data_IF_177714282185
#
_entry.id   IF_177714282185
#
_cell.length_a   1.000
_cell.length_b   1.000
_cell.length_c   1.000
_cell.angle_alpha   90.00
_cell.angle_beta   90.00
_cell.angle_gamma   90.00
#
_symmetry.space_group_name_H-M   'P 1'
#
loop_
_entity.id
_entity.type
_entity.pdbx_description
1 polymer ?
#
# COMPACT_ATOMS: atom_id res chain seq x y z
N UNK A 1 -3.04 9.46 52.13
CA UNK A 1 -1.91 9.50 51.25
C UNK A 1 -2.07 8.08 50.44
N UNK A 2 -3.08 6.84 51.41
CA UNK A 2 -2.77 5.27 50.22
C UNK A 2 -3.76 5.47 48.94
N UNK A 3 -5.04 5.97 49.03
CA UNK A 3 -5.55 6.21 47.69
C UNK A 3 -4.87 6.89 46.58
N UNK A 4 -4.45 8.30 47.02
CA UNK A 4 -3.92 9.11 45.92
C UNK A 4 -2.55 8.35 44.99
N UNK A 5 -2.08 7.47 45.84
CA UNK A 5 -0.56 6.48 45.33
C UNK A 5 -1.11 5.70 44.42
N UNK A 6 -2.22 4.97 44.88
CA UNK A 6 -2.62 3.59 43.85
C UNK A 6 -3.24 4.24 42.77
N UNK A 7 -4.09 5.43 42.84
CA UNK A 7 -4.51 5.94 41.10
C UNK A 7 -3.71 6.38 40.43
N UNK A 8 -2.15 6.83 41.25
CA UNK A 8 -1.29 7.25 40.31
C UNK A 8 -0.76 5.70 39.78
N UNK A 9 -0.95 5.11 40.53
CA UNK A 9 -0.26 3.59 39.84
C UNK A 9 -1.07 2.83 39.04
N UNK A 10 -1.86 2.56 39.11
CA UNK A 10 -3.34 2.44 38.17
C UNK A 10 -2.96 3.46 36.72
N UNK A 11 -2.88 4.57 36.54
CA UNK A 11 -2.59 5.59 35.91
C UNK A 11 -1.61 5.01 35.00
N UNK A 12 -0.08 4.85 35.75
CA UNK A 12 0.94 4.65 35.26
C UNK A 12 0.85 3.45 34.63
N UNK A 13 0.29 2.04 35.23
CA UNK A 13 0.23 0.76 34.49
C UNK A 13 -0.72 0.82 33.31
N UNK A 14 -1.64 1.32 33.24
CA UNK A 14 -2.55 1.74 32.17
C UNK A 14 -1.81 2.47 30.85
N UNK A 15 -0.61 3.51 30.96
CA UNK A 15 -0.07 4.25 30.04
C UNK A 15 1.33 3.64 29.36
N UNK A 16 1.44 2.31 30.20
CA UNK A 16 2.42 1.68 30.11
C UNK A 16 2.15 0.90 29.04
N UNK A 17 0.54 -0.05 28.98
CA UNK A 17 -0.02 -1.37 28.39
C UNK A 17 -0.26 -0.64 26.67
N UNK A 18 -0.85 1.14 27.27
CA UNK A 18 -1.17 1.36 25.70
C UNK A 18 -0.21 1.89 24.83
N UNK A 19 1.04 2.43 25.46
CA UNK A 19 2.25 2.33 24.80
C UNK A 19 2.72 1.10 24.46
N UNK A 20 2.88 0.11 25.00
CA UNK A 20 3.12 -1.39 24.59
C UNK A 20 2.46 -1.80 23.54
N UNK A 21 0.87 -1.34 23.59
CA UNK A 21 0.02 -1.85 22.11
C UNK A 21 0.36 -1.21 20.96
N UNK A 22 1.10 -0.01 21.22
CA UNK A 22 1.41 0.99 20.48
C UNK A 22 2.86 0.07 19.57
N UNK A 23 3.11 0.32 20.25
CA UNK A 23 5.07 -0.31 20.09
C UNK A 23 5.04 -1.84 19.41
N UNK A 24 3.98 -2.51 19.55
CA UNK A 24 3.88 -3.72 19.00
C UNK A 24 3.01 -3.28 17.85
N UNK A 25 1.96 -2.86 17.70
CA UNK A 25 1.27 -2.52 17.03
C UNK A 25 2.41 -1.70 15.22
N UNK A 26 3.07 -0.87 15.79
CA UNK A 26 4.54 -0.52 14.53
C UNK A 26 5.29 -1.48 14.53
N UNK A 27 5.57 -2.71 15.40
CA UNK A 27 6.64 -3.53 15.26
C UNK A 27 6.51 -4.75 14.43
N UNK A 28 5.05 -4.75 14.21
CA UNK A 28 4.16 -6.06 13.40
C UNK A 28 4.30 -5.44 12.20
N UNK A 29 4.76 -4.55 11.20
CA UNK A 29 4.67 -4.12 10.06
C UNK A 29 6.33 -4.99 9.66
N UNK A 30 5.62 -5.71 9.02
CA UNK A 30 6.68 -6.40 8.36
C UNK A 30 6.66 -6.00 6.89
N UNK A 31 8.13 -5.59 6.59
CA UNK A 31 8.45 -5.13 5.08
C UNK A 31 7.85 -6.26 3.97
N UNK A 32 7.21 -5.94 2.83
CA UNK A 32 6.89 -6.76 2.08
C UNK A 32 7.68 -7.87 1.60
N UNK A 33 7.92 -8.90 1.52
CA UNK A 33 8.80 -9.95 0.44
C UNK A 33 8.57 -9.61 -1.12
N UNK A 34 9.49 -9.26 -1.34
CA UNK A 34 9.57 -8.96 -2.93
C UNK A 34 10.19 -9.49 -3.40
N UNK A 35 10.53 -9.73 -4.76
CA UNK A 35 10.87 -10.66 -5.85
C UNK A 35 11.73 -9.67 -6.52
N UNK A 36 12.81 -10.35 -6.96
CA UNK A 36 13.89 -9.61 -7.74
C UNK A 36 13.72 -8.92 -8.79
N UNK A 37 12.47 -9.91 -9.68
CA UNK A 37 12.21 -9.86 -11.10
C UNK A 37 10.77 -10.14 -11.18
N UNK A 38 9.99 -9.24 -11.74
CA UNK A 38 8.60 -9.71 -12.24
C UNK A 38 8.44 -10.17 -13.84
N UNK A 39 7.86 -10.62 -14.40
CA UNK A 39 8.09 -10.77 -15.82
C UNK A 39 6.18 -10.47 -16.71
N UNK A 40 6.59 -10.38 -17.65
CA UNK A 40 4.97 -10.50 -18.79
C UNK A 40 4.02 -9.81 -18.20
N UNK A 41 4.00 -8.96 -16.62
CA UNK A 41 3.33 -8.44 -16.45
C UNK A 41 2.57 -7.22 -17.15
N UNK A 42 0.72 -6.72 -17.29
CA UNK A 42 0.48 -5.76 -17.96
C UNK A 42 -0.26 -4.92 -16.69
N UNK A 43 -0.69 -4.00 -17.11
CA UNK A 43 -1.32 -2.53 -16.40
C UNK A 43 -2.49 -1.90 -17.25
N UNK A 44 -3.20 -1.56 -16.51
CA UNK A 44 -4.16 -1.30 -17.32
C UNK A 44 -4.79 0.38 -16.36
N UNK A 45 -4.94 1.01 -16.48
CA UNK A 45 -5.45 2.47 -16.09
C UNK A 45 -6.17 3.13 -16.53
N UNK A 46 -7.66 2.91 -15.90
CA UNK A 46 -8.62 3.77 -16.34
C UNK A 46 -9.14 5.08 -15.48
N UNK A 47 -9.09 6.06 -15.90
CA UNK A 47 -9.31 7.69 -15.18
C UNK A 47 -10.50 8.10 -15.61
N UNK A 48 -11.50 6.83 -15.53
CA UNK A 48 -13.19 7.12 -15.53
C UNK A 48 -13.30 8.21 -16.18
N UNK A 49 -13.11 8.46 -17.34
CA UNK A 49 -13.19 9.90 -18.00
C UNK A 49 -13.16 9.53 -19.75
N UNK A 50 -13.68 8.42 -20.22
CA UNK A 50 -13.32 7.64 -21.30
C UNK A 50 -11.76 7.30 -21.64
N UNK A 51 -10.95 7.88 -21.23
CA UNK A 51 -9.13 7.57 -20.92
C UNK A 51 -8.75 5.96 -20.68
N UNK A 52 -8.23 5.35 -21.23
CA UNK A 52 -7.66 3.99 -20.56
C UNK A 52 -6.19 4.08 -21.02
N UNK A 53 -5.40 4.46 -20.23
CA UNK A 53 -3.88 3.74 -20.31
C UNK A 53 -3.68 2.31 -20.08
N UNK A 54 -2.54 1.99 -21.17
CA UNK A 54 -2.16 0.21 -21.03
C UNK A 54 -0.75 -0.18 -21.44
N UNK A 55 -0.46 -0.83 -20.55
CA UNK A 55 1.02 -1.26 -20.96
C UNK A 55 0.87 -2.77 -20.85
N UNK A 56 1.59 -2.94 -21.64
CA UNK A 56 1.46 -4.77 -21.76
C UNK A 56 3.11 -5.38 -21.92
N UNK A 57 3.03 -6.59 -21.48
CA UNK A 57 4.46 -7.04 -21.40
C UNK A 57 5.77 -6.94 -20.90
N UNK A 58 5.28 -5.95 -19.75
CA UNK A 58 6.53 -5.42 -19.09
C UNK A 58 7.85 -5.89 -17.90
N UNK A 59 8.07 -5.79 -17.85
CA UNK A 59 9.08 -6.21 -16.54
C UNK A 59 9.51 -5.17 -15.47
N UNK A 60 9.47 -5.95 -14.10
CA UNK A 60 9.98 -5.18 -13.04
C UNK A 60 11.15 -5.90 -12.54
N UNK A 61 11.90 -4.85 -11.72
CA UNK A 61 13.38 -5.61 -11.52
C UNK A 61 13.74 -4.97 -9.89
N UNK A 62 15.08 -5.17 -9.83
CA UNK A 62 15.68 -4.74 -8.85
C UNK A 62 15.05 -4.41 -7.30
N UNK A 63 14.56 -5.82 -7.26
CA UNK A 63 13.34 -5.91 -5.94
C UNK A 63 12.14 -5.11 -5.85
N UNK A 64 11.97 -3.86 -6.93
CA UNK A 64 10.69 -3.28 -7.22
C UNK A 64 9.63 -3.83 -7.76
N UNK A 65 8.97 -4.79 -7.36
CA UNK A 65 8.26 -5.99 -7.61
C UNK A 65 6.80 -5.68 -7.01
N UNK A 66 5.53 -4.30 -6.77
CA UNK A 66 4.62 -4.43 -6.02
C UNK A 66 3.88 -3.82 -6.80
N UNK A 67 2.98 -4.33 -6.86
CA UNK A 67 1.53 -3.20 -7.55
C UNK A 67 1.54 -1.89 -7.89
N UNK A 68 1.87 -1.08 -6.51
CA UNK A 68 2.18 0.09 -6.40
C UNK A 68 3.87 0.70 -7.62
N UNK A 69 4.67 -0.16 -7.58
CA UNK A 69 6.52 -0.24 -8.35
C UNK A 69 5.30 -0.21 -9.52
N UNK A 70 4.47 -1.33 -10.38
CA UNK A 70 4.01 -1.44 -11.53
C UNK A 70 3.49 0.25 -11.91
N UNK A 71 3.17 0.27 -11.32
CA UNK A 71 2.00 1.74 -11.48
C UNK A 71 3.12 3.21 -11.57
N UNK A 72 4.10 2.77 -10.13
CA UNK A 72 5.11 4.15 -10.34
C UNK A 72 5.87 4.01 -11.65
N UNK A 73 6.35 3.19 -12.44
CA UNK A 73 7.01 2.44 -13.23
C UNK A 73 6.46 3.40 -14.43
N UNK A 74 5.18 3.83 -14.96
CA UNK A 74 4.47 3.96 -15.78
C UNK A 74 3.62 5.56 -15.71
N UNK A 75 3.72 6.07 -14.88
CA UNK A 75 2.34 7.31 -14.42
C UNK A 75 3.57 8.15 -13.61
N UNK A 76 3.18 9.01 -13.33
CA UNK A 76 3.29 9.88 -12.29
C UNK A 76 2.31 10.28 -11.20
N UNK A 77 2.65 9.93 -9.70
CA UNK A 77 1.88 9.89 -8.73
C UNK A 77 1.78 10.79 -7.52
N UNK A 78 1.18 11.15 -7.43
CA UNK A 78 0.93 11.77 -6.14
C UNK A 78 0.12 10.90 -5.06
N UNK A 79 0.55 10.47 -3.96
CA UNK A 79 0.36 9.66 -2.96
C UNK A 79 0.69 10.44 -1.41
N UNK A 80 -0.06 9.90 -0.59
CA UNK A 80 0.16 10.16 0.90
C UNK A 80 0.57 8.47 1.22
N UNK A 81 1.96 8.76 2.07
CA UNK A 81 2.35 7.50 2.82
C UNK A 81 2.67 7.19 4.40
N UNK A 82 1.58 6.53 4.53
CA UNK A 82 1.64 6.72 5.96
C UNK A 82 2.19 5.46 7.52
N UNK A 83 3.47 5.23 6.09
CA UNK A 83 4.33 4.48 6.95
C UNK A 83 3.65 2.52 6.79
N UNK A 84 2.42 2.39 7.35
CA UNK A 84 1.97 0.82 6.79
C UNK A 84 1.13 0.73 5.76
N UNK A 85 1.03 1.77 4.64
CA UNK A 85 0.13 1.45 3.56
C UNK A 85 0.41 3.39 2.62
N UNK A 86 0.54 2.91 1.58
CA UNK A 86 0.51 4.21 0.74
C UNK A 86 -1.15 4.17 0.37
N UNK A 87 -1.57 5.53 0.06
CA UNK A 87 -2.69 5.98 -0.68
C UNK A 87 -2.60 6.79 -1.77
N UNK A 88 -2.48 6.32 -3.02
CA UNK A 88 -2.81 6.95 -4.17
C UNK A 88 -3.78 8.56 -4.17
N UNK A 89 -3.64 9.44 -4.88
CA UNK A 89 -4.38 10.41 -4.64
C UNK A 89 -4.85 11.24 -6.16
N UNK A 90 -3.24 11.12 -7.38
CA UNK A 90 -3.12 11.55 -8.54
C UNK A 90 -2.52 10.88 -9.27
N UNK A 91 -2.90 10.26 -10.73
CA UNK A 91 -2.37 9.47 -11.55
C UNK A 91 -2.09 10.35 -12.24
N UNK A 92 -0.99 10.60 -12.79
CA UNK A 92 -0.67 11.43 -14.40
C UNK A 92 -1.15 12.76 -14.54
N UNK A 93 -1.62 13.69 -13.53
CA UNK A 93 -2.64 14.65 -13.19
C UNK A 93 -4.01 14.71 -12.81
N UNK A 94 -4.50 13.57 -12.86
CA UNK A 94 -6.15 13.01 -12.72
C UNK A 94 -6.17 12.53 -11.53
N UNK A 95 -6.52 13.52 -10.54
CA UNK A 95 -7.11 13.82 -9.06
C UNK A 95 -8.29 12.55 -8.83
N UNK A 96 -8.23 11.73 -7.76
CA UNK A 96 -9.04 11.08 -7.87
C UNK A 96 -9.20 9.95 -6.19
N UNK A 97 -10.08 9.32 -6.25
CA UNK A 97 -10.16 8.09 -4.97
C UNK A 97 -9.18 7.09 -6.30
N UNK A 98 -8.69 6.34 -6.31
CA UNK A 98 -8.44 4.95 -6.81
C UNK A 98 -7.66 3.73 -6.53
N UNK A 99 -9.11 2.46 -7.29
CA UNK A 99 -8.74 1.37 -6.44
C UNK A 99 -8.16 1.06 -7.62
N UNK A 100 -7.48 -0.39 -7.11
CA UNK A 100 -6.43 -1.17 -7.83
C UNK A 100 -6.94 -2.76 -7.55
N UNK A 101 -6.41 -3.37 -8.77
CA UNK A 101 -7.13 -4.88 -8.66
C UNK A 101 -5.71 -5.93 -9.50
N UNK A 102 -5.69 -6.89 -8.95
CA UNK A 102 -5.04 -7.90 -9.74
C UNK A 102 -5.48 -9.03 -10.38
N UNK A 103 -5.74 -9.45 -11.49
CA UNK A 103 -6.36 -10.30 -12.23
C UNK A 103 -7.68 -10.20 -12.11
N UNK A 104 -8.54 -9.02 -11.90
CA UNK A 104 -9.87 -9.08 -11.54
C UNK A 104 -10.02 -9.34 -10.04
N UNK A 105 -9.51 -9.30 -8.91
CA UNK A 105 -9.85 -9.32 -7.63
C UNK A 105 -8.59 -8.12 -7.23
N UNK A 106 -9.83 -7.37 -5.85
CA UNK A 106 -9.43 -6.67 -5.49
C UNK A 106 -9.34 -6.95 -3.91
N UNK A 107 -7.54 -6.61 -3.88
CA UNK A 107 -6.66 -7.03 -2.69
C UNK A 107 -7.13 -6.40 -1.38
N UNK A 108 -7.51 -7.17 -0.49
CA UNK A 108 -7.54 -6.36 0.97
C UNK A 108 -6.27 -5.55 1.66
N UNK A 109 -4.74 -5.73 1.32
CA UNK A 109 -4.08 -5.22 1.45
C UNK A 109 -3.43 -4.02 0.36
N UNK A 110 -2.62 -3.36 0.54
CA UNK A 110 -2.05 -1.59 0.24
C UNK A 110 -1.28 -2.52 -1.40
N UNK A 111 -1.31 -1.78 -2.30
CA UNK A 111 -0.71 -1.43 -3.49
C UNK A 111 0.96 -1.80 -3.34
N UNK A 112 1.78 -1.47 -2.23
CA UNK A 112 2.73 -0.88 -1.89
C UNK A 112 3.23 -1.91 -1.02
N UNK A 113 2.39 -3.50 -0.85
CA UNK A 113 2.84 -4.34 -0.04
C UNK A 113 2.27 -5.90 -0.89
N UNK A 114 1.33 -5.38 -1.96
CA UNK A 114 1.11 -6.55 -2.85
C UNK A 114 2.36 -6.93 -3.73
N UNK A 115 3.39 -8.08 -3.61
CA UNK A 115 4.20 -8.45 -4.44
C UNK A 115 3.57 -9.26 -5.56
N UNK A 116 3.65 -8.76 -6.98
CA UNK A 116 3.38 -9.34 -8.17
C UNK A 116 4.05 -10.78 -8.58
N UNK A 117 3.93 -11.81 -9.52
CA UNK A 117 3.98 -12.51 -10.11
C UNK A 117 3.86 -12.64 -11.56
N UNK A 118 4.58 -13.07 -12.06
CA UNK A 118 4.96 -13.26 -13.47
C UNK A 118 3.71 -13.27 -14.41
N UNK A 119 3.34 -12.80 -15.31
CA UNK A 119 1.73 -12.84 -16.00
C UNK A 119 0.70 -12.20 -15.73
N UNK A 120 1.39 -11.25 -14.27
CA UNK A 120 0.07 -10.37 -13.35
C UNK A 120 -0.87 -9.20 -14.25
N UNK A 121 -2.52 -9.49 -13.98
CA UNK A 121 -2.53 -8.27 -14.88
C UNK A 121 -2.94 -7.03 -13.57
N UNK A 122 -3.17 -5.87 -13.94
CA UNK A 122 -2.70 -4.98 -13.04
C UNK A 122 -3.86 -4.26 -13.31
N UNK A 123 -4.50 -3.50 -12.56
CA UNK A 123 -5.89 -3.01 -13.04
C UNK A 123 -5.70 -1.16 -12.24
N UNK A 124 -6.21 -0.20 -12.49
CA UNK A 124 -5.83 0.87 -11.33
C UNK A 124 -7.65 1.44 -12.11
N UNK A 125 -8.57 1.68 -11.55
CA UNK A 125 -9.71 2.64 -11.68
C UNK A 125 -9.79 3.37 -10.92
N UNK A 126 -10.18 4.79 -11.63
CA UNK A 126 -10.39 5.75 -10.98
C UNK A 126 -12.18 5.98 -10.38
N UNK A 127 -12.55 6.41 -9.30
CA UNK A 127 -14.14 6.13 -8.38
C UNK A 127 -14.33 7.21 -7.83
#
# INVERSE_FOLDING_TARGET
>A
MRKKVKITFIVLVGVSLLASLLIFNFSLYEKPETLESVYNISLSVDYNNGTVKTRLNFTLDNGKTTAFDALNKWCEIDYDNFGWGIIVREIDSVRGNWIYKINGFSPSIGASVFTLNDGDLIEWQRV
#
